data_IF_588612774251
#
_entry.id   IF_588612774251
#
_cell.length_a   1.000
_cell.length_b   1.000
_cell.length_c   1.000
_cell.angle_alpha   90.00
_cell.angle_beta   90.00
_cell.angle_gamma   90.00
#
_symmetry.space_group_name_H-M   'P 1'
#
loop_
_entity.id
_entity.type
_entity.pdbx_description
1 polymer ?
#
# COMPACT_ATOMS: atom_id res chain seq x y z
N UNK A 1 -1.15 12.02 -3.13
CA UNK A 1 -1.40 10.46 -2.94
C UNK A 1 -0.93 9.63 -1.66
N UNK A 2 -0.09 8.99 -2.41
CA UNK A 2 0.40 8.35 -0.25
C UNK A 2 0.84 9.15 0.79
N UNK A 3 2.00 10.31 0.01
CA UNK A 3 2.47 10.83 1.01
C UNK A 3 2.14 11.54 1.98
N UNK A 4 0.82 12.68 2.06
CA UNK A 4 0.22 12.76 3.05
C UNK A 4 -0.34 11.56 4.39
N UNK A 5 -0.58 10.43 3.92
CA UNK A 5 -1.16 9.38 4.59
C UNK A 5 -0.20 8.68 5.89
N UNK A 6 1.16 8.72 5.36
CA UNK A 6 1.89 8.03 6.15
C UNK A 6 3.30 9.21 6.68
N UNK A 7 3.08 10.35 7.38
CA UNK A 7 4.03 11.58 7.46
C UNK A 7 5.40 10.60 8.61
N UNK A 8 4.98 9.92 9.32
CA UNK A 8 5.89 9.52 10.40
C UNK A 8 5.71 7.82 10.10
N UNK A 9 6.55 7.30 11.07
CA UNK A 9 6.87 5.90 10.36
C UNK A 9 5.63 4.77 11.86
N UNK A 10 5.24 5.59 12.99
CA UNK A 10 4.15 5.23 13.52
C UNK A 10 2.93 5.60 12.98
N UNK A 11 2.37 6.40 11.68
CA UNK A 11 1.51 6.17 10.96
C UNK A 11 1.90 5.02 9.74
N UNK A 12 2.94 5.06 8.99
CA UNK A 12 3.19 3.56 8.77
C UNK A 12 3.05 2.43 9.18
N UNK A 13 3.26 2.25 10.05
CA UNK A 13 3.58 0.87 10.60
C UNK A 13 1.77 0.33 10.85
N UNK A 14 1.19 1.83 11.97
CA UNK A 14 -0.57 1.23 11.98
C UNK A 14 -0.97 0.98 10.32
N UNK A 15 -0.98 2.20 9.87
CA UNK A 15 -1.61 1.75 8.39
C UNK A 15 -1.58 0.07 7.68
N UNK A 16 0.13 0.02 7.83
CA UNK A 16 0.62 -1.27 6.99
C UNK A 16 -0.26 -2.00 7.93
N UNK A 17 -0.02 -2.18 9.22
CA UNK A 17 -0.73 -3.34 9.79
C UNK A 17 -2.17 -3.44 9.62
N UNK A 18 -3.03 -2.69 9.52
CA UNK A 18 -4.26 -2.40 9.49
C UNK A 18 -4.27 -2.90 7.80
N UNK A 19 -3.93 -2.52 7.04
CA UNK A 19 -3.93 -3.09 5.30
C UNK A 19 -3.52 -4.58 5.34
N UNK A 20 -2.51 -4.97 5.65
CA UNK A 20 -1.87 -6.46 5.85
C UNK A 20 -1.66 -7.25 7.47
N UNK A 21 -2.86 -7.44 8.22
CA UNK A 21 -3.13 -8.03 9.67
C UNK A 21 -3.27 -9.06 9.17
N UNK A 22 -4.20 -9.29 7.75
CA UNK A 22 -4.44 -11.18 7.53
C UNK A 22 -2.91 -11.51 6.99
N UNK A 23 -1.85 -11.08 6.41
CA UNK A 23 -0.60 -11.31 5.69
C UNK A 23 0.59 -11.04 6.53
N UNK A 24 0.84 -11.34 7.67
CA UNK A 24 1.81 -10.91 8.41
C UNK A 24 3.41 -11.64 7.81
N UNK A 25 3.62 -11.92 6.95
CA UNK A 25 4.97 -12.66 6.22
C UNK A 25 5.11 -11.43 5.20
N UNK A 26 4.44 -10.78 4.88
CA UNK A 26 4.40 -9.55 3.90
C UNK A 26 4.28 -8.09 4.99
N UNK A 27 4.03 -8.04 6.03
CA UNK A 27 4.62 -6.76 6.97
C UNK A 27 6.23 -6.90 7.06
N UNK A 28 6.37 -8.36 7.82
CA UNK A 28 7.83 -8.72 7.94
C UNK A 28 8.85 -8.18 6.95
N UNK A 29 8.46 -7.82 5.97
CA UNK A 29 9.19 -7.80 4.58
C UNK A 29 9.42 -6.21 4.59
N UNK A 30 8.40 -5.42 4.86
CA UNK A 30 8.16 -4.02 4.71
C UNK A 30 9.21 -3.34 5.98
N UNK A 31 9.93 -2.80 5.83
CA UNK A 31 10.68 -1.43 6.34
C UNK A 31 10.19 -0.34 6.37
N UNK A 32 9.53 0.34 7.34
CA UNK A 32 9.04 1.65 8.07
C UNK A 32 9.82 2.89 7.72
N UNK A 33 11.18 2.30 8.28
CA UNK A 33 12.09 3.31 8.64
C UNK A 33 12.58 4.49 6.96
N UNK A 34 13.14 5.81 7.95
CA UNK A 34 13.11 6.51 6.49
C UNK A 34 12.58 7.49 5.78
N UNK A 35 13.00 8.44 5.00
CA UNK A 35 12.89 9.46 4.40
C UNK A 35 10.99 8.95 3.47
N UNK A 36 10.11 9.48 3.91
CA UNK A 36 9.09 9.46 3.16
C UNK A 36 8.89 8.87 1.98
N UNK A 37 9.63 9.44 0.75
CA UNK A 37 10.18 9.54 -0.43
C UNK A 37 10.65 8.30 -0.72
N UNK A 38 11.92 7.66 -0.02
CA UNK A 38 12.40 6.28 -0.02
C UNK A 38 11.74 5.07 0.55
N UNK A 39 11.27 5.57 1.23
CA UNK A 39 10.07 4.51 1.85
C UNK A 39 8.95 3.84 0.86
N UNK A 40 8.35 5.21 0.03
CA UNK A 40 7.10 5.06 -0.44
C UNK A 40 7.80 3.81 -1.45
N UNK A 41 9.00 4.26 -2.53
CA UNK A 41 9.42 3.66 -3.34
C UNK A 41 9.66 2.14 -3.07
N UNK A 42 10.30 2.20 -1.42
CA UNK A 42 10.14 0.69 -1.72
C UNK A 42 9.83 -0.14 -1.44
N UNK A 43 8.34 0.81 -0.24
CA UNK A 43 7.06 -0.13 -0.33
C UNK A 43 6.04 -0.74 -1.58
N UNK A 44 6.13 0.09 -2.86
CA UNK A 44 5.75 0.35 -4.24
C UNK A 44 6.74 -1.32 -4.57
N UNK A 45 7.52 -1.12 -4.23
CA UNK A 45 8.82 -2.53 -5.15
C UNK A 45 8.69 -3.54 -4.38
N UNK A 46 8.62 -3.77 -3.09
CA UNK A 46 8.37 -4.99 -2.34
C UNK A 46 6.88 -5.32 -2.57
N UNK A 47 5.76 -4.51 -2.59
CA UNK A 47 4.65 -5.31 -2.81
C UNK A 47 4.21 -5.56 -4.35
N UNK A 48 5.48 -5.05 -5.26
CA UNK A 48 5.18 -5.78 -6.61
C UNK A 48 6.21 -6.58 -6.75
N UNK A 49 7.49 -6.88 -5.82
CA UNK A 49 8.43 -8.26 -6.06
C UNK A 49 7.31 -9.51 -4.92
N UNK A 50 6.58 -8.97 -4.47
CA UNK A 50 5.73 -9.99 -3.39
C UNK A 50 4.98 -10.65 -4.54
N UNK A 51 4.20 -9.81 -5.03
CA UNK A 51 3.18 -10.32 -6.16
C UNK A 51 1.85 -10.50 -5.43
N UNK A 52 1.55 -11.07 -5.76
CA UNK A 52 0.17 -12.01 -4.61
C UNK A 52 0.20 -12.24 -3.54
N UNK A 53 -0.99 -11.27 -2.82
CA UNK A 53 -0.90 -12.39 -1.51
C UNK A 53 -1.99 -13.44 -1.14
N UNK A 54 -2.85 -13.79 -2.41
CA UNK A 54 -3.82 -14.48 -2.43
C UNK A 54 -4.14 -14.59 -4.18
N UNK A 55 -4.47 -15.92 -4.71
CA UNK A 55 -4.44 -15.87 -6.28
C UNK A 55 -5.65 -15.18 -6.76
N UNK A 56 -5.12 -13.94 -7.72
CA UNK A 56 -5.96 -12.87 -7.84
C UNK A 56 -6.13 -11.99 -7.30
N UNK A 57 -5.04 -11.65 -6.14
CA UNK A 57 -5.02 -10.48 -5.58
C UNK A 57 -3.88 -9.54 -4.99
N UNK A 58 -3.69 -9.43 -6.05
CA UNK A 58 -1.99 -8.41 -5.75
C UNK A 58 -2.01 -7.53 -4.32
N UNK A 59 -0.70 -7.62 -3.96
CA UNK A 59 -0.57 -6.94 -2.75
C UNK A 59 -0.84 -5.24 -2.74
N UNK A 60 -0.18 -5.09 -3.69
CA UNK A 60 -0.36 -3.33 -4.02
C UNK A 60 -1.85 -2.89 -4.20
N UNK A 61 -2.82 -4.06 -4.35
CA UNK A 61 -4.44 -3.81 -4.64
C UNK A 61 -4.95 -3.57 -3.17
N UNK A 62 -4.30 -4.45 -2.57
CA UNK A 62 -5.17 -4.78 -1.26
C UNK A 62 -4.42 -3.46 -0.59
N UNK A 63 -3.37 -2.73 -0.99
CA UNK A 63 -2.97 -1.40 -0.14
C UNK A 63 -3.85 -0.30 -1.01
N UNK A 64 -3.80 -0.31 -1.75
CA UNK A 64 -4.82 1.01 -2.45
C UNK A 64 -6.35 0.54 -1.84
N UNK A 65 -6.91 -0.54 -1.74
CA UNK A 65 -8.00 -0.40 -1.37
C UNK A 65 -8.24 -0.23 -0.11
N UNK A 66 -7.29 -0.11 0.86
CA UNK A 66 -7.14 0.18 2.20
C UNK A 66 -7.13 1.61 2.25
N UNK A 67 -6.25 2.38 1.42
CA UNK A 67 -6.28 3.80 1.57
C UNK A 67 -7.42 4.31 0.37
N UNK A 68 -8.03 3.94 0.21
CA UNK A 68 -9.20 5.06 -0.70
C UNK A 68 -10.21 5.50 -0.72
N UNK A 69 -10.35 5.23 0.58
CA UNK A 69 -11.60 5.81 1.87
C UNK A 69 -10.80 6.58 2.32
N UNK A 70 -9.85 6.89 2.54
CA UNK A 70 -9.21 8.19 3.34
C UNK A 70 -8.17 9.07 2.65
N UNK A 71 -8.26 9.31 1.43
CA UNK A 71 -7.70 9.79 0.30
C UNK A 71 -8.85 11.09 -0.31
N UNK A 72 -8.91 12.22 -0.48
CA UNK A 72 -9.88 12.99 -1.19
C UNK A 72 -10.12 12.22 -2.69
N UNK A 73 -11.33 13.15 -3.46
CA UNK A 73 -11.92 12.51 -4.49
C UNK A 73 -11.03 12.11 -5.51
N UNK A 74 -10.25 13.13 -5.52
CA UNK A 74 -9.45 12.63 -7.02
C UNK A 74 -8.43 12.12 -6.67
N UNK A 75 -8.10 11.55 -5.69
CA UNK A 75 -6.53 11.20 -5.64
C UNK A 75 -7.67 9.44 -5.73
N UNK A 76 -9.06 9.56 -4.52
CA UNK A 76 -9.77 8.32 -5.19
C UNK A 76 -10.04 8.09 -6.42
N UNK A 77 -10.87 8.33 -7.31
CA UNK A 77 -10.79 8.63 -8.70
C UNK A 77 -9.42 7.75 -9.64
N UNK A 78 -8.29 8.36 -8.99
CA UNK A 78 -6.74 7.76 -9.50
C UNK A 78 -6.46 6.18 -8.90
N UNK A 79 -6.96 6.31 -8.13
CA UNK A 79 -6.94 4.51 -7.32
C UNK A 79 -7.81 4.11 -8.24
N UNK A 80 -8.82 4.10 -8.49
CA UNK A 80 -9.62 3.39 -9.17
C UNK A 80 -9.49 2.97 -10.39
N UNK A 81 -9.13 4.37 -11.31
CA UNK A 81 -8.57 4.11 -12.06
C UNK A 81 -7.51 3.13 -12.64
N UNK A 82 -6.08 3.09 -11.66
CA UNK A 82 -5.16 2.17 -11.72
C UNK A 82 -5.67 0.77 -11.34
N UNK A 83 -6.69 0.46 -10.07
CA UNK A 83 -7.34 -0.93 -10.58
C UNK A 83 -7.50 -1.48 -11.35
N UNK A 84 -8.52 -0.75 -12.00
CA UNK A 84 -9.16 -1.10 -13.49
C UNK A 84 -8.31 -1.13 -14.24
N UNK A 85 -7.51 -0.55 -14.40
CA UNK A 85 -6.49 -0.61 -15.20
C UNK A 85 -5.02 -2.36 -15.29
N UNK A 86 -5.18 -2.98 -14.29
CA UNK A 86 -5.04 -3.95 -13.79
C UNK A 86 -5.62 -5.19 -13.25
N UNK A 87 -6.87 -5.39 -13.93
CA UNK A 87 -7.66 -6.13 -13.97
C UNK A 87 -7.15 -7.72 -14.02
N UNK A 88 -6.75 -8.29 -12.66
CA UNK A 88 -6.09 -9.45 -12.54
C UNK A 88 -5.29 -10.16 -13.55
#
# INVERSE_FOLDING_TARGET
MLRPLMPTEQSRQARLTRAFHTYPDLLDRIATGGETGVFLSHLIQTLRDYGEVEPGMPALRVLLESVKDEVGVSDRERIEEILRAHPR
#
